data_IF_878797387953
#
_entry.id   IF_878797387953
#
_cell.length_a   1.000
_cell.length_b   1.000
_cell.length_c   1.000
_cell.angle_alpha   90.00
_cell.angle_beta   90.00
_cell.angle_gamma   90.00
#
_symmetry.space_group_name_H-M   'P 1'
#
loop_
_entity.id
_entity.type
_entity.pdbx_description
1 polymer ?
#
# COMPACT_ATOMS: atom_id res chain seq x y z
N UNK A 1 16.33 8.52 -0.37
CA UNK A 1 15.27 7.48 -0.27
C UNK A 1 15.36 6.66 0.56
N UNK A 2 16.14 6.79 1.92
CA UNK A 2 15.96 6.05 3.03
C UNK A 2 15.10 6.66 4.04
N UNK A 3 14.63 7.76 4.07
CA UNK A 3 13.41 8.50 4.90
C UNK A 3 12.00 7.82 3.90
N UNK A 4 11.88 8.13 3.01
CA UNK A 4 10.52 7.36 2.35
C UNK A 4 10.69 6.20 2.49
N UNK A 5 11.42 5.03 2.42
CA UNK A 5 11.39 3.41 2.86
C UNK A 5 10.78 3.47 4.68
N UNK A 6 11.76 4.52 5.66
CA UNK A 6 10.80 4.67 7.08
C UNK A 6 9.57 5.45 7.09
N UNK A 7 9.47 5.82 5.88
CA UNK A 7 7.95 6.34 6.00
C UNK A 7 6.69 5.41 5.33
N UNK A 8 7.28 4.50 4.58
CA UNK A 8 6.02 3.24 4.08
C UNK A 8 6.06 2.43 4.74
N UNK A 9 7.36 2.08 5.64
CA UNK A 9 7.17 1.24 6.73
C UNK A 9 6.48 1.63 7.99
N UNK A 10 6.31 2.67 8.52
CA UNK A 10 5.72 3.10 9.64
C UNK A 10 4.16 3.17 9.02
N UNK A 11 3.73 3.55 7.53
CA UNK A 11 2.69 3.09 6.80
C UNK A 11 2.25 1.73 7.19
N UNK A 12 2.68 0.80 6.78
CA UNK A 12 2.51 -0.50 7.17
C UNK A 12 2.45 -0.76 8.55
N UNK A 13 3.05 -0.40 9.23
CA UNK A 13 2.69 -0.42 10.74
C UNK A 13 1.32 -0.19 11.31
N UNK A 14 1.30 1.06 10.54
CA UNK A 14 -0.14 1.50 11.12
C UNK A 14 -1.49 1.37 10.72
N UNK A 15 -1.06 0.52 9.42
CA UNK A 15 -2.52 -0.25 8.84
C UNK A 15 -2.04 -1.57 9.54
N UNK A 16 -1.58 -2.27 10.07
CA UNK A 16 -1.21 -3.82 10.65
C UNK A 16 -1.57 -3.35 12.45
N UNK A 17 -1.57 -2.31 12.78
CA UNK A 17 -2.39 -1.87 13.68
C UNK A 17 -3.92 -1.65 14.09
N UNK A 18 -4.39 -0.96 12.96
CA UNK A 18 -5.60 -0.58 12.64
C UNK A 18 -6.51 -1.65 12.16
N UNK A 19 -5.91 -3.01 11.84
CA UNK A 19 -6.71 -3.98 11.29
C UNK A 19 -6.57 -5.16 12.19
N UNK A 20 -5.60 -4.99 13.05
CA UNK A 20 -5.13 -6.11 14.04
C UNK A 20 -4.26 -7.42 12.60
N UNK A 21 -3.81 -7.42 11.89
CA UNK A 21 -3.14 -8.25 11.06
C UNK A 21 -1.52 -7.75 10.98
N UNK A 22 -0.78 -8.76 10.48
CA UNK A 22 0.43 -9.45 10.49
C UNK A 22 0.99 -8.16 9.00
N UNK A 23 2.35 -7.84 8.94
CA UNK A 23 3.14 -6.97 8.45
C UNK A 23 2.59 -7.28 7.14
N UNK A 24 2.88 -8.97 6.77
CA UNK A 24 2.91 -8.46 5.41
C UNK A 24 1.70 -8.47 4.68
N UNK A 25 0.31 -9.05 5.21
CA UNK A 25 -0.88 -9.04 5.11
C UNK A 25 -1.37 -6.84 5.12
N UNK A 26 -0.78 -6.23 5.84
CA UNK A 26 -0.69 -4.85 5.87
C UNK A 26 0.18 -4.39 5.15
N UNK A 27 1.01 -5.11 4.22
CA UNK A 27 1.88 -4.72 3.16
C UNK A 27 1.19 -4.84 1.63
N UNK A 28 0.98 -6.09 2.05
CA UNK A 28 -0.32 -6.37 0.63
C UNK A 28 -1.52 -5.33 0.85
N UNK A 29 -2.35 -5.03 2.12
CA UNK A 29 -3.52 -4.22 1.29
C UNK A 29 -3.27 -2.55 1.19
N UNK A 30 -1.71 -2.09 1.57
CA UNK A 30 -0.86 -0.98 1.03
C UNK A 30 -0.58 -1.02 -0.14
N UNK A 31 -0.28 -2.02 -0.79
CA UNK A 31 0.28 -2.48 -2.17
C UNK A 31 -1.07 -2.31 -3.20
N UNK A 32 -1.98 -3.12 -2.80
CA UNK A 32 -3.39 -3.15 -3.30
C UNK A 32 -3.75 -1.96 -3.49
N UNK A 33 -4.13 -0.89 -2.50
CA UNK A 33 -4.34 0.79 -2.62
C UNK A 33 -4.03 1.51 -3.63
N UNK A 34 -2.72 1.03 -3.26
CA UNK A 34 -1.92 2.08 -4.02
C UNK A 34 -1.80 1.40 -5.62
N UNK A 35 -1.59 0.02 -6.32
CA UNK A 35 -1.24 -0.28 -7.40
C UNK A 35 -2.81 -0.39 -8.10
N UNK A 36 -3.81 -0.50 -7.06
CA UNK A 36 -4.87 -0.17 -8.00
C UNK A 36 -4.85 -1.56 -9.37
N UNK A 37 -3.96 -2.73 -9.44
CA UNK A 37 -4.04 -3.81 -10.63
C UNK A 37 -2.94 -3.81 -11.56
N UNK A 38 -2.21 -1.70 -11.25
CA UNK A 38 -1.27 -1.59 -12.82
C UNK A 38 0.29 -1.89 -12.77
N UNK A 39 0.46 -2.95 -11.80
CA UNK A 39 1.82 -3.81 -11.66
C UNK A 39 1.95 -5.34 -12.15
N UNK A 40 2.36 -5.70 -12.43
CA UNK A 40 3.19 -6.92 -13.24
C UNK A 40 3.14 -8.08 -12.11
N UNK A 41 3.98 -7.47 -11.03
CA UNK A 41 3.94 -8.25 -9.89
C UNK A 41 2.48 -8.47 -9.48
N UNK A 42 1.50 -7.91 -9.32
CA UNK A 42 0.13 -8.29 -8.92
C UNK A 42 -0.66 -8.98 -9.78
N UNK A 43 -0.37 -8.97 -11.00
CA UNK A 43 -1.02 -9.78 -11.79
C UNK A 43 -0.52 -11.23 -12.42
N UNK A 44 0.66 -11.66 -11.63
CA UNK A 44 1.21 -12.94 -11.91
C UNK A 44 0.51 -13.30 -11.04
N UNK A 45 0.45 -13.10 -9.47
CA UNK A 45 -0.09 -13.40 -8.28
C UNK A 45 -1.52 -13.70 -7.94
N UNK A 46 -1.95 -13.22 -8.83
CA UNK A 46 -4.00 -13.72 -8.40
C UNK A 46 -4.32 -14.07 -9.66
N UNK A 47 -5.98 -14.72 -9.93
CA UNK A 47 -6.60 -14.31 -11.02
C UNK A 47 -7.39 -13.30 -11.08
N UNK A 48 -7.58 -12.71 -12.72
CA UNK A 48 -8.56 -11.96 -13.08
C UNK A 48 -9.72 -11.30 -11.67
N UNK A 49 -10.54 -12.94 -11.70
CA UNK A 49 -11.47 -12.94 -10.73
C UNK A 49 -11.47 -12.58 -9.29
N UNK A 50 -10.51 -12.81 -8.58
CA UNK A 50 -10.28 -12.02 -7.29
C UNK A 50 -10.04 -11.09 -6.93
N UNK A 51 -9.80 -10.01 -8.25
CA UNK A 51 -9.04 -8.90 -8.41
C UNK A 51 -10.50 -7.50 -7.60
N UNK A 52 -11.68 -7.88 -7.64
CA UNK A 52 -12.42 -6.79 -7.54
C UNK A 52 -12.92 -6.52 -6.16
N UNK A 53 -12.55 -7.89 -5.59
CA UNK A 53 -13.27 -7.62 -3.84
C UNK A 53 -12.18 -6.94 -3.07
N UNK A 54 -11.28 -6.37 -3.24
CA UNK A 54 -10.20 -6.44 -2.06
C UNK A 54 -10.14 -5.35 -0.87
N UNK A 55 -10.56 -4.28 -0.97
CA UNK A 55 -10.84 -3.37 -0.02
C UNK A 55 -12.34 -2.66 -0.04
N UNK A 56 -13.11 -2.42 1.64
CA UNK A 56 -13.66 -1.75 1.83
C UNK A 56 -13.43 -0.87 1.38
N UNK A 57 -14.29 0.26 1.47
CA UNK A 57 -15.16 1.60 1.10
C UNK A 57 -13.85 2.69 2.47
N UNK A 58 -14.58 1.55 4.06
CA UNK A 58 -13.77 2.02 5.03
C UNK A 58 -12.14 1.48 5.15
N UNK A 59 -11.72 0.67 4.61
CA UNK A 59 -10.30 0.17 4.15
C UNK A 59 -9.72 1.72 3.64
N UNK A 60 -10.23 1.75 2.48
CA UNK A 60 -9.99 3.00 1.47
C UNK A 60 -9.73 4.20 2.14
N UNK A 61 -10.81 4.71 2.50
CA UNK A 61 -10.63 5.66 3.62
C UNK A 61 -9.58 5.47 4.72
N UNK A 62 -9.71 4.82 5.52
CA UNK A 62 -8.57 4.52 6.32
C UNK A 62 -7.25 4.34 6.35
N UNK A 63 -6.98 3.61 5.09
CA UNK A 63 -5.23 3.87 4.08
C UNK A 63 -4.74 5.29 3.99
N UNK A 64 -6.43 6.20 3.48
CA UNK A 64 -5.80 7.76 2.43
C UNK A 64 -5.03 8.33 4.07
N UNK A 65 -6.23 8.12 4.78
CA UNK A 65 -5.86 9.13 6.17
C UNK A 65 -4.84 8.93 6.95
N UNK A 66 -4.23 7.44 6.73
CA UNK A 66 -2.84 6.59 7.48
C UNK A 66 -1.60 7.49 6.37
N UNK A 67 -1.71 7.19 5.23
CA UNK A 67 -1.13 8.30 4.26
C UNK A 67 -1.26 9.47 4.45
N UNK A 68 -2.10 10.49 4.35
CA UNK A 68 -2.10 11.51 4.28
C UNK A 68 -1.21 12.19 5.78
N UNK A 69 -1.34 11.28 7.12
CA UNK A 69 -1.00 11.68 8.62
C UNK A 69 0.72 11.64 8.39
N UNK A 70 1.09 10.66 7.76
CA UNK A 70 2.55 10.34 7.33
C UNK A 70 3.09 11.16 6.40
N UNK A 71 2.93 11.33 5.51
CA UNK A 71 3.49 11.92 4.25
C UNK A 71 3.20 13.42 4.20
N UNK A 72 2.43 13.97 5.03
CA UNK A 72 1.82 15.53 5.44
C UNK A 72 1.60 15.96 4.10
N UNK A 73 1.76 17.34 3.57
CA UNK A 73 1.46 18.40 2.49
C UNK A 73 1.61 17.44 1.27
N UNK A 74 2.32 16.33 1.19
CA UNK A 74 2.47 15.59 -0.21
C UNK A 74 0.45 15.18 -1.28
N UNK A 75 0.71 15.82 -2.33
CA UNK A 75 -0.78 15.63 -3.08
C UNK A 75 -0.96 13.56 -2.90
N UNK A 76 -1.63 13.33 -3.32
CA UNK A 76 -2.42 11.98 -2.63
C UNK A 76 -1.35 10.92 -3.79
N UNK A 77 -1.78 11.90 -5.24
CA UNK A 77 -1.06 11.06 -6.15
C UNK A 77 0.61 11.15 -6.45
N UNK A 78 1.10 12.12 -5.66
CA UNK A 78 2.57 11.77 -5.39
C UNK A 78 3.04 11.09 -4.50
N UNK A 79 2.33 10.52 -3.44
CA UNK A 79 2.53 10.02 -2.33
C UNK A 79 2.18 8.45 -2.77
N UNK A 80 1.14 8.55 -3.73
CA UNK A 80 0.80 6.95 -4.49
C UNK A 80 2.19 6.85 -5.08
N UNK A 81 2.89 7.48 -6.42
CA UNK A 81 3.91 7.39 -6.84
C UNK A 81 5.41 6.87 -5.84
N UNK A 82 5.38 7.71 -4.94
CA UNK A 82 6.51 7.64 -3.90
C UNK A 82 6.49 6.16 -3.62
N UNK A 83 5.34 6.14 -2.48
CA UNK A 83 5.47 4.90 -1.94
C UNK A 83 4.97 3.43 -3.07
N UNK A 84 4.82 3.36 -4.21
CA UNK A 84 4.53 2.45 -5.43
C UNK A 84 6.24 2.19 -5.96
N UNK A 85 7.36 3.51 -5.70
CA UNK A 85 8.47 3.51 -6.10
C UNK A 85 9.14 2.35 -5.15
N UNK A 86 8.70 1.89 -3.70
CA UNK A 86 9.44 1.46 -2.18
C UNK A 86 8.59 -0.17 -2.81
N UNK A 87 7.28 -0.03 -2.71
CA UNK A 87 6.55 -1.71 -2.69
C UNK A 87 6.80 -1.97 -3.86
N UNK A 88 6.91 -1.37 -5.05
CA UNK A 88 6.84 -2.87 -6.66
C UNK A 88 7.98 -2.94 -7.09
N UNK A 89 9.29 -2.63 -6.29
CA UNK A 89 10.92 -2.80 -6.66
C UNK A 89 10.17 -4.44 -6.51
N UNK A 90 10.90 -4.87 -7.70
CA UNK A 90 10.86 -6.40 -8.02
C UNK A 90 12.11 -6.76 -6.49
N UNK A 91 11.00 -7.25 -5.19
CA UNK A 91 11.41 -8.13 -4.56
C UNK A 91 12.35 -9.51 -5.33
N UNK A 92 13.53 -9.45 -5.72
CA UNK A 92 14.71 -10.13 -6.08
C UNK A 92 14.49 -11.48 -4.61
N UNK A 93 13.88 -12.12 -4.40
CA UNK A 93 13.26 -13.35 -3.83
C UNK A 93 12.63 -14.45 -4.59
#
# INVERSE_FOLDING_TARGET
MEELRRKVERIIEEIGRKWGIDRSAAREMLHKFICRGACDWFRSRKPPERFELDLTEEQRRGIEAIIRGIMGDVSMEKARRDIHAVLCHPISG
#
